data_IF_867949003069
#
_entry.id   IF_867949003069
#
_cell.length_a   1.000
_cell.length_b   1.000
_cell.length_c   1.000
_cell.angle_alpha   90.00
_cell.angle_beta   90.00
_cell.angle_gamma   90.00
#
_symmetry.space_group_name_H-M   'P 1'
#
loop_
_entity.id
_entity.type
_entity.pdbx_description
1 polymer ?
#
# COMPACT_ATOMS: atom_id res chain seq x y z
N UNK A 1 -12.70 -12.59 -4.43
CA UNK A 1 -11.93 -11.44 -3.42
C UNK A 1 -12.95 -10.82 -2.62
N UNK A 2 -13.38 -10.35 -1.76
CA UNK A 2 -14.04 -9.83 -1.05
C UNK A 2 -13.59 -8.02 0.00
N UNK A 3 -13.91 -7.48 -0.53
CA UNK A 3 -12.71 -6.43 0.81
C UNK A 3 -13.89 -5.63 1.27
N UNK A 4 -13.78 -5.42 2.30
CA UNK A 4 -14.61 -4.75 3.44
C UNK A 4 -13.90 -3.67 3.81
N UNK A 5 -14.49 -2.56 4.40
CA UNK A 5 -13.86 -1.74 5.67
C UNK A 5 -14.70 -1.78 6.92
N UNK A 6 -14.48 -2.18 8.08
CA UNK A 6 -14.67 -1.99 9.13
C UNK A 6 -14.44 -1.88 10.06
N UNK A 7 -15.33 -1.14 11.18
CA UNK A 7 -15.03 -0.52 12.28
C UNK A 7 -15.69 1.21 12.30
N UNK A 8 -16.13 2.19 13.41
CA UNK A 8 -16.23 3.26 13.64
C UNK A 8 -15.29 4.02 13.60
N UNK A 9 -15.06 4.46 14.81
CA UNK A 9 -13.48 4.87 15.14
C UNK A 9 -12.30 4.75 14.61
N UNK A 10 -11.64 3.27 14.66
CA UNK A 10 -10.58 2.56 14.08
C UNK A 10 -11.25 1.78 13.02
N UNK A 11 -10.43 2.10 11.85
CA UNK A 11 -10.86 1.12 10.51
C UNK A 11 -10.00 0.05 10.61
N UNK A 12 -10.54 -0.98 9.58
CA UNK A 12 -10.07 -2.37 9.20
C UNK A 12 -10.21 -2.62 8.44
N UNK A 13 -9.58 -3.57 7.71
CA UNK A 13 -9.93 -3.89 6.23
C UNK A 13 -10.11 -5.50 5.81
N UNK A 14 -11.29 -5.81 6.23
CA UNK A 14 -11.60 -7.41 5.99
C UNK A 14 -11.40 -7.77 4.67
N UNK A 15 -10.37 -8.98 4.15
CA UNK A 15 -10.52 -9.75 3.17
C UNK A 15 -10.85 -10.40 2.94
N UNK A 16 -11.90 -11.09 2.20
CA UNK A 16 -12.17 -12.25 2.11
C UNK A 16 -11.80 -12.84 0.92
N UNK A 17 -10.57 -13.98 0.79
CA UNK A 17 -9.95 -14.49 -0.19
C UNK A 17 -10.06 -15.77 -0.94
N UNK A 18 -11.29 -15.92 -1.73
CA UNK A 18 -11.55 -17.60 -2.66
C UNK A 18 -10.29 -17.69 -2.48
N UNK A 19 -10.47 -19.43 -2.99
CA UNK A 19 -9.83 -20.48 -3.38
C UNK A 19 -9.30 -19.86 -4.69
N UNK A 20 -7.60 -19.51 -4.34
CA UNK A 20 -6.33 -19.66 -5.80
C UNK A 20 -6.01 -18.28 -5.68
N UNK A 21 -7.33 -17.19 -4.88
CA UNK A 21 -6.62 -15.91 -4.99
C UNK A 21 -5.18 -15.24 -4.17
N UNK A 22 -5.19 -14.03 -4.50
CA UNK A 22 -4.02 -13.40 -4.27
C UNK A 22 -3.98 -11.93 -3.88
N UNK A 23 -3.45 -11.46 -2.86
CA UNK A 23 -3.89 -9.60 -2.37
C UNK A 23 -2.35 -9.32 -1.67
N UNK A 24 -2.33 -8.25 -1.67
CA UNK A 24 -1.53 -7.66 -1.46
C UNK A 24 -1.57 -6.49 -0.58
N UNK A 25 -0.45 -6.47 0.70
CA UNK A 25 -0.53 -5.84 1.81
C UNK A 25 0.95 -5.44 2.63
N UNK A 26 1.03 -4.46 2.91
CA UNK A 26 1.97 -3.98 3.62
C UNK A 26 2.22 -4.49 5.15
N UNK A 27 3.66 -5.30 5.56
CA UNK A 27 3.45 -5.86 6.55
C UNK A 27 3.52 -5.20 7.85
N UNK A 28 3.44 -4.38 8.25
CA UNK A 28 3.01 -3.58 9.31
C UNK A 28 1.63 -3.62 9.56
N UNK A 29 0.69 -3.22 8.61
CA UNK A 29 -0.43 -3.39 8.67
C UNK A 29 -1.04 -4.46 8.65
N UNK A 30 -0.86 -5.51 9.08
CA UNK A 30 -1.24 -6.74 9.34
C UNK A 30 -1.95 -7.05 11.33
N UNK A 31 -3.51 -7.03 11.08
CA UNK A 31 -3.83 -7.47 12.67
C UNK A 31 -3.69 -9.06 13.06
N UNK A 32 -4.63 -9.81 11.37
CA UNK A 32 -4.27 -11.41 11.75
C UNK A 32 -4.40 -11.63 10.22
N UNK A 33 -3.89 -12.67 9.98
CA UNK A 33 -4.05 -13.92 9.19
C UNK A 33 -3.97 -14.92 9.31
N UNK A 34 -5.26 -15.78 8.13
CA UNK A 34 -5.71 -17.37 8.69
C UNK A 34 -4.50 -17.68 8.29
N UNK A 35 -4.07 -18.98 9.07
CA UNK A 35 -2.98 -19.97 9.37
C UNK A 35 -2.38 -20.46 8.05
N UNK A 36 -3.72 -20.97 7.31
CA UNK A 36 -3.68 -21.66 5.83
C UNK A 36 -3.00 -20.48 4.31
N UNK A 37 -3.30 -18.84 4.98
CA UNK A 37 -2.72 -17.83 3.96
C UNK A 37 -1.41 -18.37 3.86
N UNK A 38 -1.11 -18.48 2.73
CA UNK A 38 0.85 -18.39 2.31
C UNK A 38 0.66 -16.79 1.94
N UNK A 39 2.59 -16.61 2.37
CA UNK A 39 2.97 -15.51 2.58
C UNK A 39 4.15 -15.15 1.78
N UNK A 40 4.43 -14.14 0.46
CA UNK A 40 5.60 -14.36 0.18
C UNK A 40 6.33 -12.48 0.41
N UNK A 41 7.41 -12.51 0.80
CA UNK A 41 8.02 -10.92 0.12
C UNK A 41 7.56 -10.45 -1.17
N UNK A 42 6.97 -9.47 -1.43
CA UNK A 42 7.38 -8.85 -3.02
C UNK A 42 8.31 -7.64 -2.79
N UNK A 43 9.52 -8.27 -3.41
CA UNK A 43 10.09 -6.96 -3.46
C UNK A 43 10.12 -6.35 -5.07
N UNK A 44 9.66 -4.70 -4.21
CA UNK A 44 9.61 -3.73 -5.65
C UNK A 44 11.01 -3.09 -6.10
N UNK A 45 11.96 -4.04 -7.00
CA UNK A 45 13.07 -3.49 -7.49
C UNK A 45 13.11 -2.33 -8.44
N UNK A 46 12.26 -0.97 -8.43
CA UNK A 46 12.78 0.19 -8.51
C UNK A 46 13.24 1.13 -7.74
N UNK A 47 14.53 0.22 -7.44
CA UNK A 47 16.27 1.42 -7.71
C UNK A 47 16.49 0.95 -9.07
N UNK A 48 16.89 1.91 -10.11
CA UNK A 48 17.88 2.06 -10.96
C UNK A 48 18.76 2.00 -10.53
N UNK A 49 19.15 0.43 -10.77
CA UNK A 49 20.29 0.15 -10.18
C UNK A 49 21.16 -0.64 -9.97
N UNK A 50 21.24 -2.08 -11.13
CA UNK A 50 22.07 -3.62 -10.81
C UNK A 50 21.22 -4.25 -10.37
N UNK A 51 20.65 -5.22 -11.08
CA UNK A 51 20.46 -6.63 -10.48
C UNK A 51 21.59 -7.55 -9.88
N UNK A 52 21.88 -7.32 -8.93
CA UNK A 52 23.42 -7.61 -8.10
C UNK A 52 22.75 -7.68 -6.52
N UNK A 53 22.95 -8.86 -6.54
CA UNK A 53 22.98 -9.51 -5.06
C UNK A 53 22.42 -8.76 -3.44
N UNK A 54 21.42 -10.48 -3.20
CA UNK A 54 20.35 -10.18 -2.21
C UNK A 54 20.95 -9.27 -0.73
N UNK A 55 22.58 -9.34 -0.73
CA UNK A 55 22.92 -8.60 0.14
C UNK A 55 22.80 -6.73 0.91
N UNK A 56 21.80 -6.37 -0.43
CA UNK A 56 21.62 -4.88 -0.19
C UNK A 56 20.40 -4.61 0.16
N UNK A 57 19.53 -5.85 -0.15
CA UNK A 57 17.48 -5.74 -0.04
C UNK A 57 17.18 -5.81 1.48
N UNK A 58 18.30 -7.00 2.10
CA UNK A 58 17.93 -7.15 3.05
C UNK A 58 18.89 -5.77 4.27
N UNK A 59 19.59 -5.05 3.31
CA UNK A 59 19.99 -3.83 4.39
C UNK A 59 19.24 -2.98 4.35
N UNK A 60 18.40 -2.83 3.71
CA UNK A 60 17.45 -1.18 3.38
C UNK A 60 15.82 -1.83 3.91
N UNK A 61 15.59 -3.40 4.35
CA UNK A 61 14.61 -3.90 4.83
C UNK A 61 14.20 -3.42 6.40
N UNK A 62 16.05 -3.90 6.72
CA UNK A 62 16.18 -3.04 8.19
C UNK A 62 16.47 -1.84 8.90
N UNK A 63 16.68 -1.42 7.60
CA UNK A 63 16.90 0.24 8.31
C UNK A 63 15.45 0.90 8.68
N UNK A 64 13.96 0.08 8.85
CA UNK A 64 13.28 1.13 8.42
C UNK A 64 12.57 2.07 7.53
N UNK A 65 13.68 1.84 6.16
CA UNK A 65 12.95 2.96 5.49
C UNK A 65 12.26 2.50 3.90
N UNK A 66 11.85 1.05 4.23
CA UNK A 66 11.32 0.32 3.01
C UNK A 66 10.17 -0.18 3.29
N UNK A 67 9.17 -0.02 2.38
CA UNK A 67 7.89 -0.62 2.33
C UNK A 67 7.80 -2.08 2.48
N UNK A 68 7.66 -2.87 3.31
CA UNK A 68 7.40 -4.35 2.97
C UNK A 68 6.23 -4.65 2.57
N UNK A 69 6.31 -5.07 1.35
CA UNK A 69 4.78 -5.84 0.91
C UNK A 69 4.95 -7.40 1.10
N UNK A 70 3.64 -7.87 1.65
CA UNK A 70 3.47 -9.16 2.08
C UNK A 70 2.42 -9.48 0.28
N UNK A 71 2.85 -10.33 -0.56
CA UNK A 71 1.63 -11.58 -0.95
C UNK A 71 1.10 -12.34 -0.69
N UNK A 72 -0.05 -12.15 -0.59
CA UNK A 72 -1.14 -13.23 0.06
C UNK A 72 -1.89 -14.63 -0.63
N UNK A 73 -1.85 -15.35 -0.17
CA UNK A 73 -2.04 -16.39 -1.80
C UNK A 73 -2.92 -17.19 -0.58
N UNK A 74 -4.62 -17.75 -1.07
CA UNK A 74 -4.65 -18.99 -0.80
C UNK A 74 -5.11 -19.82 -1.32
N UNK A 75 -4.25 -21.08 -0.38
CA UNK A 75 -3.77 -22.33 -1.60
C UNK A 75 -5.19 -23.39 -1.65
N UNK A 76 -5.94 -23.05 -0.15
CA UNK A 76 -6.96 -23.58 0.69
C UNK A 76 -8.19 -24.28 -0.52
N UNK A 77 -9.19 -24.89 -0.61
CA UNK A 77 -10.59 -25.14 -1.01
C UNK A 77 -11.68 -24.23 -0.77
N UNK A 78 -11.61 -23.46 0.24
CA UNK A 78 -12.29 -22.86 1.32
C UNK A 78 -11.61 -21.20 1.47
N UNK A 79 -12.73 -20.51 1.56
CA UNK A 79 -12.46 -19.02 1.82
C UNK A 79 -11.29 -19.08 2.96
N UNK A 80 -10.54 -17.80 3.21
CA UNK A 80 -9.84 -17.29 3.94
C UNK A 80 -9.35 -15.77 4.39
N UNK A 81 -9.48 -15.59 5.42
CA UNK A 81 -9.42 -14.27 6.14
C UNK A 81 -8.21 -13.68 6.84
N UNK A 82 -8.39 -12.19 5.76
CA UNK A 82 -6.88 -11.50 6.35
C UNK A 82 -7.53 -10.31 7.08
N UNK A 83 -7.38 -9.69 8.09
CA UNK A 83 -7.72 -8.22 8.60
C UNK A 83 -6.27 -7.21 8.73
N UNK A 84 -6.49 -5.98 7.62
CA UNK A 84 -5.49 -5.58 8.24
C UNK A 84 -5.70 -3.53 8.41
N UNK A 85 -5.05 -3.42 9.17
CA UNK A 85 -5.52 -1.62 9.57
C UNK A 85 -4.56 -0.61 9.54
N UNK A 86 -4.87 0.48 9.25
CA UNK A 86 -3.61 1.61 8.95
C UNK A 86 -2.96 2.15 10.71
N UNK A 87 -2.35 2.84 10.74
CA UNK A 87 -1.84 3.69 11.87
C UNK A 87 -2.61 5.27 12.54
N UNK A 88 -3.28 5.65 11.17
CA UNK A 88 -3.86 6.58 11.17
C UNK A 88 -5.67 6.44 11.29
N UNK A 89 -5.57 5.68 11.66
CA UNK A 89 -7.46 5.47 12.04
C UNK A 89 -8.38 5.66 10.74
N UNK A 90 -8.25 6.45 9.79
CA UNK A 90 -9.51 6.06 8.62
C UNK A 90 -8.97 5.08 7.44
N UNK A 91 -9.00 4.67 7.20
CA UNK A 91 -9.07 3.56 6.16
C UNK A 91 -10.19 3.99 4.53
N UNK A 92 -9.47 4.19 3.32
CA UNK A 92 -10.99 4.61 1.86
C UNK A 92 -9.51 4.03 1.19
N UNK A 93 -10.70 3.65 -0.16
CA UNK A 93 -10.12 3.16 -1.61
C UNK A 93 -10.10 4.02 -2.16
N UNK A 94 -8.84 3.32 -2.89
CA UNK A 94 -8.70 4.01 -4.56
C UNK A 94 -8.62 3.34 -5.60
N UNK A 95 -9.76 3.71 -6.51
CA UNK A 95 -9.29 2.42 -7.62
C UNK A 95 -8.49 2.86 -8.49
N UNK A 96 -7.36 2.45 -9.00
CA UNK A 96 -6.42 2.76 -10.04
C UNK A 96 -6.67 2.39 -11.77
N UNK A 97 -6.92 2.71 -12.67
CA UNK A 97 -7.12 2.10 -13.94
C UNK A 97 -5.61 2.33 -15.05
N UNK A 98 -5.23 2.07 -14.25
CA UNK A 98 -3.46 2.36 -14.93
C UNK A 98 -2.64 3.89 -14.70
N UNK A 99 -3.55 4.78 -14.23
CA UNK A 99 -2.91 6.37 -14.06
C UNK A 99 -1.72 5.81 -12.45
N UNK A 100 -1.05 7.20 -12.59
CA UNK A 100 -0.04 6.88 -11.35
C UNK A 100 -0.80 8.02 -9.79
N UNK A 101 -0.61 7.55 -9.21
CA UNK A 101 -1.15 7.93 -7.37
C UNK A 101 -0.01 8.14 -6.78
N UNK A 102 0.65 9.50 -6.19
CA UNK A 102 1.20 10.08 -5.27
C UNK A 102 0.90 9.84 -3.80
N UNK A 103 1.33 9.51 -2.54
CA UNK A 103 0.63 9.84 -1.43
C UNK A 103 1.65 10.00 -0.57
N UNK A 104 1.51 10.54 0.41
CA UNK A 104 2.70 10.38 1.55
C UNK A 104 3.48 8.86 2.21
N UNK A 105 4.38 8.63 1.80
CA UNK A 105 5.00 7.63 2.40
C UNK A 105 4.60 7.04 3.71
N UNK A 106 3.72 5.43 3.41
CA UNK A 106 3.53 5.06 4.87
C UNK A 106 2.05 4.72 5.06
N UNK A 107 1.13 5.58 4.16
CA UNK A 107 0.00 5.83 3.67
C UNK A 107 -0.69 4.19 3.10
N UNK A 108 -0.02 3.55 2.79
CA UNK A 108 -0.22 2.41 1.53
C UNK A 108 -0.55 1.11 2.85
N UNK A 109 -1.73 0.50 2.75
CA UNK A 109 -2.38 -0.02 3.52
C UNK A 109 -2.51 -1.56 2.73
N UNK A 110 -2.51 -1.65 1.64
CA UNK A 110 -2.67 -2.76 0.64
C UNK A 110 -3.44 -2.66 -0.69
N UNK A 111 -3.46 -3.63 -1.25
CA UNK A 111 -3.99 -3.58 -2.97
C UNK A 111 -4.93 -4.69 -3.30
N UNK A 112 -5.90 -5.05 -3.85
CA UNK A 112 -6.09 -6.03 -4.85
C UNK A 112 -5.38 -6.90 -5.74
N UNK A 113 -4.39 -5.92 -6.56
CA UNK A 113 -3.49 -6.61 -7.62
C UNK A 113 -1.88 -5.95 -6.70
N UNK A 114 -0.97 -6.54 -7.46
CA UNK A 114 0.68 -6.07 -7.43
C UNK A 114 0.54 -4.74 -7.88
N UNK A 115 1.29 -3.66 -7.51
CA UNK A 115 1.59 -2.53 -7.76
C UNK A 115 2.72 -2.28 -7.89
N UNK A 116 3.50 -1.56 -9.19
CA UNK A 116 4.67 -0.92 -9.18
C UNK A 116 4.65 0.18 -8.45
N UNK A 117 5.37 0.28 -6.80
CA UNK A 117 6.19 1.11 -5.92
C UNK A 117 7.12 2.22 -6.19
N UNK A 118 7.15 3.02 -6.60
CA UNK A 118 8.79 4.02 -6.43
C UNK A 118 8.40 4.84 -5.05
N UNK A 119 9.19 4.66 -4.03
CA UNK A 119 9.36 5.26 -2.55
C UNK A 119 10.27 6.32 -2.60
N UNK A 120 11.50 6.70 -3.82
CA UNK A 120 12.80 8.16 -3.89
C UNK A 120 11.57 9.19 -4.69
N UNK A 121 10.54 9.71 -4.14
CA UNK A 121 10.20 11.02 -5.05
C UNK A 121 10.51 11.87 -3.99
N UNK A 122 12.00 12.53 -4.76
CA UNK A 122 12.23 13.98 -4.11
C UNK A 122 11.33 15.22 -5.17
N UNK A 123 10.45 15.96 -4.70
CA UNK A 123 9.91 17.17 -5.38
C UNK A 123 11.04 18.45 -5.40
N UNK A 124 11.44 19.06 -5.92
CA UNK A 124 12.41 20.40 -6.18
C UNK A 124 12.51 20.87 -5.04
N UNK A 125 13.54 20.90 -4.69
CA UNK A 125 13.68 22.16 -3.23
C UNK A 125 13.59 20.85 -1.80
N UNK A 126 12.65 19.56 -1.82
CA UNK A 126 12.53 19.32 -0.40
C UNK A 126 13.63 17.80 -0.32
N UNK A 127 14.47 17.95 0.91
CA UNK A 127 15.03 16.88 1.15
C UNK A 127 14.40 15.69 2.03
N UNK A 128 14.20 14.73 1.26
CA UNK A 128 13.73 13.39 1.86
C UNK A 128 12.43 12.73 1.25
N UNK A 129 12.46 12.18 0.81
CA UNK A 129 11.76 10.86 0.30
C UNK A 129 10.20 10.68 1.01
N UNK A 130 9.43 11.87 1.12
CA UNK A 130 8.17 11.56 1.91
C UNK A 130 7.25 11.41 1.26
N UNK A 131 7.40 10.96 -0.27
CA UNK A 131 6.28 10.55 -1.21
C UNK A 131 6.51 9.32 -1.31
N UNK A 132 5.52 8.98 -2.26
CA UNK A 132 6.02 6.82 -2.67
C UNK A 132 4.73 7.51 -4.26
N UNK A 133 4.89 6.81 -4.92
CA UNK A 133 3.88 6.84 -6.28
C UNK A 133 3.74 5.48 -6.77
N UNK A 134 2.23 4.89 -6.75
CA UNK A 134 2.07 3.88 -7.23
C UNK A 134 1.34 3.57 -8.36
N UNK A 135 1.46 3.11 -9.33
CA UNK A 135 0.97 2.66 -10.43
C UNK A 135 0.71 1.37 -11.01
N UNK A 136 0.13 1.16 -11.65
CA UNK A 136 -0.93 -0.17 -12.29
C UNK A 136 -2.45 -0.28 -11.87
N UNK A 137 -3.11 -1.48 -12.31
CA UNK A 137 -4.27 -1.91 -11.98
C UNK A 137 -4.94 -2.26 -10.68
N UNK A 138 -5.72 -1.56 -9.92
CA UNK A 138 -5.97 -2.19 -8.58
C UNK A 138 -6.67 -1.11 -8.03
N UNK A 139 -7.49 -2.11 -6.44
CA UNK A 139 -8.26 -1.09 -5.91
C UNK A 139 -7.21 -1.16 -4.88
N UNK A 140 -6.74 0.53 -4.20
CA UNK A 140 -5.23 0.38 -3.42
C UNK A 140 -6.53 1.19 -2.02
N UNK A 141 -6.31 0.43 -1.22
CA UNK A 141 -6.25 0.97 0.31
C UNK A 141 -5.47 1.46 1.19
N UNK A 142 -5.86 3.08 1.66
CA UNK A 142 -5.03 3.98 2.35
C UNK A 142 -5.54 4.22 3.55
N UNK A 143 -4.24 4.60 4.68
CA UNK A 143 -4.78 5.00 5.98
C UNK A 143 -4.61 6.95 5.90
N UNK A 144 -5.52 7.31 6.74
CA UNK A 144 -5.72 8.84 7.13
C UNK A 144 -5.91 9.32 8.20
N UNK A 145 -5.08 10.31 8.61
CA UNK A 145 -6.00 10.89 9.91
C UNK A 145 -7.01 11.40 9.59
N UNK A 146 -7.55 11.68 8.74
CA UNK A 146 -9.48 12.04 9.44
C UNK A 146 -9.70 11.49 7.51
N UNK A 147 -10.89 12.38 7.83
CA UNK A 147 -11.68 12.16 6.33
C UNK A 147 -11.10 12.28 5.21
N UNK A 148 -10.71 11.57 3.98
CA UNK A 148 -10.60 12.58 2.92
C UNK A 148 -11.15 13.72 2.43
N UNK A 149 -10.39 14.54 1.75
CA UNK A 149 -11.17 15.65 0.78
C UNK A 149 -11.15 15.39 -0.64
N UNK A 150 -11.62 15.12 -1.13
CA UNK A 150 -11.40 15.34 -3.03
C UNK A 150 -11.51 16.78 -3.42
N UNK A 151 -10.42 17.19 -4.07
CA UNK A 151 -10.17 18.57 -4.73
C UNK A 151 -10.31 18.25 -5.99
N UNK A 152 -11.38 18.27 -6.89
CA UNK A 152 -10.82 18.84 -8.74
C UNK A 152 -10.34 20.06 -8.57
N UNK A 153 -8.74 20.16 -9.46
CA UNK A 153 -8.18 21.62 -9.93
C UNK A 153 -8.86 21.58 -11.65
N UNK A 154 -9.47 23.12 -11.81
CA UNK A 154 -9.40 23.05 -13.18
C UNK A 154 -7.61 23.25 -13.81
N UNK A 155 -7.76 23.19 -15.42
CA UNK A 155 -6.57 23.61 -16.38
C UNK A 155 -6.10 25.54 -15.48
N UNK A 156 -4.79 25.19 -14.82
CA UNK A 156 -3.82 26.27 -14.68
C UNK A 156 -4.21 26.87 -12.58
N UNK A 157 -5.09 26.40 -12.54
CA UNK A 157 -5.87 25.87 -10.75
C UNK A 157 -4.43 25.68 -10.30
N UNK A 158 -3.86 26.27 -9.08
CA UNK A 158 -2.83 25.84 -8.13
C UNK A 158 -3.16 25.74 -6.37
N UNK A 159 -3.05 24.88 -5.81
CA UNK A 159 -3.53 24.48 -4.48
C UNK A 159 -2.07 24.32 -4.07
N UNK A 160 -1.82 24.88 -3.03
CA UNK A 160 -1.04 24.30 -1.84
C UNK A 160 -1.67 23.72 -1.04
N UNK A 161 -0.57 22.50 -0.46
CA UNK A 161 -1.03 21.30 0.23
C UNK A 161 0.10 20.98 1.24
N UNK A 162 -0.13 21.20 2.58
CA UNK A 162 1.10 21.23 3.19
C UNK A 162 1.48 19.44 3.57
N UNK A 163 2.78 19.29 3.79
CA UNK A 163 3.12 18.01 3.51
C UNK A 163 2.61 16.93 4.51
N UNK A 164 1.96 17.46 5.45
CA UNK A 164 1.37 16.25 6.38
C UNK A 164 -0.09 15.97 5.84
N UNK A 165 -0.93 16.25 5.26
CA UNK A 165 -1.77 16.11 4.38
C UNK A 165 -2.04 15.89 3.03
#
# INVERSE_FOLDING_TARGET
MNCKIVGYEFKSLEVILAPGETFYGERRSIVYVDAAIQREVEFNATSNGVAGKLGGIVKSALSGESILILKFYNPTSTDKKIVLSGSCCSLFPIKLQGESLICRKGLYVASTNKLQLNINLTFSGIIGGFFQKMTGEATVFLDSFGTPIEKHLSVGEVLDVDENH
#
